data_IF_987765742383
#
_entry.id   IF_987765742383
#
_cell.length_a   1.000
_cell.length_b   1.000
_cell.length_c   1.000
_cell.angle_alpha   90.00
_cell.angle_beta   90.00
_cell.angle_gamma   90.00
#
_symmetry.space_group_name_H-M   'P 1'
#
loop_
_entity.id
_entity.type
_entity.pdbx_description
1 polymer ?
#
# COMPACT_ATOMS: atom_id res chain seq x y z
N UNK A 1 8.19 7.70 9.65
CA UNK A 1 7.79 8.68 8.40
C UNK A 1 9.38 9.55 8.02
N UNK A 2 10.50 9.60 8.89
CA UNK A 2 11.47 10.63 8.57
C UNK A 2 12.25 9.67 7.31
N UNK A 3 12.57 8.83 7.15
CA UNK A 3 12.81 7.90 5.70
C UNK A 3 11.84 8.58 4.69
N UNK A 4 10.74 8.66 4.56
CA UNK A 4 9.66 8.96 3.67
C UNK A 4 9.67 10.72 3.63
N UNK A 5 9.85 10.92 4.32
CA UNK A 5 9.81 12.76 4.27
C UNK A 5 11.20 12.71 3.39
N UNK A 6 12.55 12.69 3.88
CA UNK A 6 13.70 12.46 3.16
C UNK A 6 13.55 12.32 1.40
N UNK A 7 12.57 10.90 1.10
CA UNK A 7 12.47 10.87 0.04
C UNK A 7 11.72 11.69 -0.44
N UNK A 8 10.57 12.30 -0.05
CA UNK A 8 9.96 13.43 -0.66
C UNK A 8 10.70 14.87 -1.07
N UNK A 9 11.28 14.99 0.11
CA UNK A 9 12.53 16.00 -0.57
C UNK A 9 13.57 15.98 -1.37
N UNK A 10 13.85 14.79 -1.24
CA UNK A 10 15.05 14.47 -2.07
C UNK A 10 14.69 14.21 -4.17
N UNK A 11 13.44 13.80 -3.89
CA UNK A 11 12.35 14.23 -4.85
C UNK A 11 11.58 15.39 -5.30
N UNK A 12 11.89 16.41 -4.71
CA UNK A 12 10.94 18.12 -4.48
C UNK A 12 9.83 17.72 -4.46
N UNK A 13 9.15 16.98 -3.79
CA UNK A 13 7.72 16.81 -3.87
C UNK A 13 7.16 17.61 -2.75
N UNK A 14 7.70 18.19 -1.53
CA UNK A 14 7.12 18.63 -0.42
C UNK A 14 8.39 19.03 0.07
N UNK A 15 8.11 20.43 1.41
CA UNK A 15 8.73 20.81 2.08
C UNK A 15 7.78 21.04 3.25
N UNK A 16 8.63 20.63 4.72
CA UNK A 16 7.82 21.01 5.95
C UNK A 16 7.52 19.59 7.01
N UNK A 17 7.05 19.54 7.74
CA UNK A 17 7.00 18.14 8.66
C UNK A 17 7.05 17.03 8.27
N UNK A 18 7.81 16.24 8.70
CA UNK A 18 8.24 14.77 8.16
C UNK A 18 6.51 14.09 8.01
N UNK A 19 5.40 14.41 8.72
CA UNK A 19 4.08 13.84 7.71
C UNK A 19 3.40 14.63 7.19
N UNK A 20 3.51 15.20 6.69
CA UNK A 20 3.06 16.16 5.46
C UNK A 20 4.14 15.88 4.14
N UNK A 21 5.44 16.07 4.50
CA UNK A 21 6.61 15.76 3.82
C UNK A 21 5.93 13.67 2.97
N UNK A 22 5.91 12.94 4.04
CA UNK A 22 5.64 11.84 3.72
C UNK A 22 4.10 11.22 3.48
N UNK A 23 3.12 12.35 3.71
CA UNK A 23 1.76 12.09 2.94
C UNK A 23 1.98 12.51 1.54
N UNK A 24 2.31 13.76 1.18
CA UNK A 24 2.43 14.20 -0.29
C UNK A 24 3.30 13.12 -1.30
N UNK A 25 4.71 12.43 -0.54
CA UNK A 25 4.75 11.48 -1.41
C UNK A 25 3.95 10.13 -1.57
N UNK A 26 3.03 9.66 -0.76
CA UNK A 26 1.78 9.05 -0.88
C UNK A 26 1.27 9.51 -1.92
N UNK A 27 0.59 10.74 -1.76
CA UNK A 27 -0.16 11.21 -2.66
C UNK A 27 0.54 11.73 -4.01
N UNK A 28 1.99 11.74 -4.51
CA UNK A 28 2.79 12.05 -5.55
C UNK A 28 2.65 10.31 -6.40
N UNK A 29 2.96 9.48 -5.50
CA UNK A 29 2.82 8.01 -6.14
C UNK A 29 1.60 7.59 -6.76
N UNK A 30 0.64 8.01 -6.16
CA UNK A 30 -0.59 7.63 -6.77
C UNK A 30 -0.96 8.28 -7.70
N UNK A 31 -0.88 10.14 -7.78
CA UNK A 31 -0.72 10.42 -8.96
C UNK A 31 -0.49 9.96 -10.46
N UNK A 32 1.33 9.76 -9.97
CA UNK A 32 2.18 9.04 -11.17
C UNK A 32 1.18 7.45 -11.67
N UNK A 33 0.97 6.96 -10.63
CA UNK A 33 0.50 5.48 -11.02
C UNK A 33 -0.85 6.22 -12.33
N UNK A 34 -1.81 6.98 -11.59
CA UNK A 34 -2.89 7.38 -12.40
C UNK A 34 -2.41 7.46 -13.52
N UNK A 35 -1.20 8.74 -14.21
CA UNK A 35 -0.52 9.40 -15.53
C UNK A 35 -0.46 8.43 -16.26
N UNK A 36 -0.08 7.42 -15.59
CA UNK A 36 0.81 6.25 -16.36
C UNK A 36 -0.42 5.13 -16.98
N UNK A 37 -1.62 5.08 -16.38
CA UNK A 37 -2.60 4.30 -16.78
C UNK A 37 -2.82 3.29 -15.83
N UNK A 38 -1.82 2.98 -14.85
CA UNK A 38 -1.56 2.09 -13.73
C UNK A 38 -2.69 1.82 -13.01
N UNK A 39 -4.08 0.83 -12.66
CA UNK A 39 -4.96 0.63 -11.77
C UNK A 39 -4.43 0.84 -10.28
N UNK A 40 -5.26 1.67 -9.76
CA UNK A 40 -5.21 2.04 -8.04
C UNK A 40 -5.75 1.52 -7.01
N UNK A 41 -6.41 0.30 -7.56
CA UNK A 41 -6.79 -0.84 -6.84
C UNK A 41 -7.08 -2.39 -7.18
N UNK A 42 -7.19 -3.30 -6.86
CA UNK A 42 -7.18 -4.95 -7.46
C UNK A 42 -8.56 -5.00 -7.97
N UNK A 43 -9.57 -3.87 -7.47
CA UNK A 43 -10.67 -4.34 -8.68
C UNK A 43 -10.68 -3.34 -9.46
N UNK A 44 -9.75 -2.45 -9.84
CA UNK A 44 -9.85 -1.70 -11.02
C UNK A 44 -8.91 -2.78 -12.27
N UNK A 45 -8.30 -3.58 -12.27
CA UNK A 45 -7.69 -5.22 -12.36
C UNK A 45 -8.36 -6.29 -13.32
N UNK A 46 -10.17 -5.45 -12.74
CA UNK A 46 -11.06 -6.92 -13.62
C UNK A 46 -11.53 -7.67 -12.74
N UNK A 47 -11.01 -7.95 -11.60
CA UNK A 47 -11.01 -8.88 -10.43
C UNK A 47 -12.48 -9.27 -9.60
N UNK A 48 -13.56 -10.12 -10.10
CA UNK A 48 -14.89 -9.54 -9.07
C UNK A 48 -14.22 -10.15 -7.31
N UNK A 49 -14.90 -9.18 -6.74
CA UNK A 49 -14.89 -9.05 -5.25
C UNK A 49 -15.37 -10.32 -4.44
N UNK A 50 -16.51 -11.11 -5.28
CA UNK A 50 -16.20 -12.24 -4.26
C UNK A 50 -15.08 -13.34 -4.36
N UNK A 51 -14.43 -13.39 -5.88
CA UNK A 51 -13.65 -14.24 -5.96
C UNK A 51 -12.22 -13.96 -5.28
N UNK A 52 -11.99 -12.49 -5.32
CA UNK A 52 -10.96 -11.94 -4.28
C UNK A 52 -10.81 -12.28 -2.53
N UNK A 53 -12.55 -11.82 -2.49
CA UNK A 53 -12.33 -12.26 -0.99
C UNK A 53 -11.85 -13.69 -0.90
N UNK A 54 -12.83 -14.60 -1.42
CA UNK A 54 -12.45 -15.92 -1.14
C UNK A 54 -10.85 -16.45 -1.11
N UNK A 55 -9.89 -15.40 -2.21
CA UNK A 55 -8.70 -15.60 -2.41
C UNK A 55 -7.99 -15.05 -1.39
N UNK A 56 -8.60 -14.37 -0.17
CA UNK A 56 -7.34 -13.57 0.99
C UNK A 56 -7.08 -14.48 1.92
N UNK A 57 -7.54 -15.64 2.58
CA UNK A 57 -6.80 -16.50 3.37
C UNK A 57 -5.81 -17.08 2.91
N UNK A 58 -5.67 -17.66 1.63
CA UNK A 58 -4.56 -18.02 0.51
C UNK A 58 -3.70 -16.80 0.22
N UNK A 59 -4.26 -15.80 -0.26
CA UNK A 59 -3.08 -14.80 -0.02
C UNK A 59 -2.25 -14.00 1.49
N UNK A 60 -3.16 -14.41 2.37
CA UNK A 60 -2.20 -14.16 3.83
C UNK A 60 -1.30 -15.18 3.85
N UNK A 61 -1.95 -16.54 3.90
CA UNK A 61 -0.67 -17.75 4.10
C UNK A 61 0.46 -17.52 3.38
N UNK A 62 0.31 -17.01 1.91
CA UNK A 62 1.40 -16.84 1.13
C UNK A 62 2.32 -15.97 1.44
N UNK A 63 1.70 -14.73 2.27
CA UNK A 63 2.66 -13.43 2.65
C UNK A 63 3.25 -13.92 3.90
N UNK A 64 2.31 -14.62 4.81
CA UNK A 64 3.21 -15.08 6.16
C UNK A 64 4.24 -15.81 6.33
N UNK A 65 4.54 -16.86 5.03
CA UNK A 65 5.46 -17.22 4.55
C UNK A 65 6.61 -17.16 3.64
N UNK A 66 6.66 -15.90 3.22
CA UNK A 66 6.98 -15.03 2.43
C UNK A 66 8.63 -14.44 3.36
N UNK A 67 9.55 -14.78 3.17
CA UNK A 67 10.93 -14.06 3.97
C UNK A 67 10.83 -12.74 4.07
N UNK A 68 11.11 -11.74 2.94
CA UNK A 68 10.59 -10.64 2.82
C UNK A 68 9.89 -10.01 3.41
N UNK A 69 8.60 -10.43 3.84
CA UNK A 69 7.46 -9.98 4.79
C UNK A 69 8.11 -10.20 6.42
N UNK A 70 9.14 -10.96 6.77
CA UNK A 70 10.16 -11.09 7.83
C UNK A 70 10.80 -10.02 8.17
N UNK A 71 11.29 -9.24 7.16
CA UNK A 71 12.61 -8.79 6.98
C UNK A 71 11.87 -6.72 6.97
N UNK A 72 10.60 -6.21 6.58
CA UNK A 72 10.15 -5.28 6.98
C UNK A 72 9.89 -4.53 7.90
N UNK A 73 9.84 -3.29 8.11
CA UNK A 73 10.00 -2.09 9.27
C UNK A 73 8.74 -2.77 10.36
N UNK A 74 7.73 -3.08 10.20
CA UNK A 74 6.56 -3.47 10.47
C UNK A 74 6.01 -4.49 10.05
N UNK A 75 6.31 -5.71 10.57
CA UNK A 75 5.85 -6.86 10.12
C UNK A 75 4.66 -7.00 10.34
N UNK A 76 3.52 -7.17 9.79
CA UNK A 76 2.23 -7.66 9.91
C UNK A 76 1.70 -8.59 10.34
N UNK A 77 0.78 -8.71 10.93
CA UNK A 77 0.28 -10.02 11.38
C UNK A 77 -0.90 -10.60 10.15
N UNK A 78 -1.55 -11.96 10.75
CA UNK A 78 -2.07 -12.22 10.02
C UNK A 78 -3.83 -11.45 9.91
N UNK A 79 -4.56 -10.76 10.69
CA UNK A 79 -5.29 -10.16 10.75
C UNK A 79 -4.88 -8.81 9.66
N UNK A 80 -3.61 -7.74 9.72
CA UNK A 80 -3.33 -6.87 9.31
C UNK A 80 -3.21 -7.11 7.86
N UNK A 81 -2.45 -8.08 7.32
CA UNK A 81 -2.35 -8.68 5.86
C UNK A 81 -3.56 -9.01 5.47
N UNK A 82 -4.70 -9.24 6.08
CA UNK A 82 -6.02 -9.41 5.61
C UNK A 82 -6.67 -8.59 5.31
N UNK A 83 -6.32 -6.93 6.54
CA UNK A 83 -7.13 -5.73 6.13
C UNK A 83 -6.31 -5.10 4.85
N UNK A 84 -5.16 -5.25 5.01
CA UNK A 84 -4.19 -4.62 3.73
C UNK A 84 -4.71 -5.33 2.58
N UNK A 85 -4.85 -6.42 2.32
CA UNK A 85 -5.59 -6.96 1.14
C UNK A 85 -6.87 -6.37 0.68
N UNK A 86 -7.87 -5.97 1.33
CA UNK A 86 -9.23 -5.93 1.27
C UNK A 86 -9.12 -4.29 1.18
N UNK A 87 -7.76 -3.45 2.05
CA UNK A 87 -7.62 -1.89 1.52
C UNK A 87 -7.36 -2.08 -0.14
N UNK A 88 -6.45 -2.77 -0.69
CA UNK A 88 -5.77 -2.77 -1.40
C UNK A 88 -6.69 -3.10 -2.40
N UNK A 89 -7.99 -3.71 -2.68
CA UNK A 89 -9.28 -4.17 -3.35
C UNK A 89 -9.78 -3.09 -3.79
N UNK A 90 -10.00 -1.91 -2.36
CA UNK A 90 -11.02 -1.07 -2.61
C UNK A 90 -10.56 0.64 -3.14
N UNK A 91 -9.04 0.44 -2.91
CA UNK A 91 -8.10 1.17 -3.63
C UNK A 91 -8.49 2.08 -1.84
N UNK A 92 -8.42 1.78 -0.74
CA UNK A 92 -8.63 2.79 0.66
C UNK A 92 -7.16 3.13 1.14
N UNK A 93 -7.05 4.30 1.48
CA UNK A 93 -5.89 4.02 2.56
C UNK A 93 -5.96 3.48 3.85
N UNK A 94 -4.78 3.34 4.18
CA UNK A 94 -4.44 2.38 5.92
C UNK A 94 -4.87 3.49 6.95
N UNK A 95 -5.89 2.96 7.85
CA UNK A 95 -6.46 3.86 8.70
C UNK A 95 -6.35 2.65 9.96
N UNK A 96 -5.64 2.11 10.52
CA UNK A 96 -5.45 1.24 11.76
C UNK A 96 -3.67 1.02 11.58
#
# INVERSE_FOLDING_TARGET
MAKYAEMARYCRIASGSDKECANALVARVRALAKEIGQPLSVRDCGIEKPKYEQSISGLVERALNEVMTMTVTRVPGEEDLGKIFRYANEGKSIDF
#
